data_IF_320320458217
#
_entry.id   IF_320320458217
#
_cell.length_a   1.000
_cell.length_b   1.000
_cell.length_c   1.000
_cell.angle_alpha   90.00
_cell.angle_beta   90.00
_cell.angle_gamma   90.00
#
_symmetry.space_group_name_H-M   'P 1'
#
loop_
_entity.id
_entity.type
_entity.pdbx_description
1 polymer ?
#
# COMPACT_ATOMS: atom_id res chain seq x y z
N UNK A 1 -9.18 -7.31 19.76
CA UNK A 1 -10.62 -7.57 18.61
C UNK A 1 -9.99 -8.75 17.56
N UNK A 2 -10.95 -9.34 17.02
CA UNK A 2 -10.40 -10.63 16.31
C UNK A 2 -10.52 -9.70 14.77
N UNK A 3 -9.53 -9.95 13.63
CA UNK A 3 -9.83 -9.71 12.53
C UNK A 3 -10.72 -9.73 11.94
N UNK A 4 -10.97 -11.15 12.31
CA UNK A 4 -12.30 -12.33 11.09
C UNK A 4 -11.45 -12.85 9.81
N UNK A 5 -9.88 -12.96 9.73
CA UNK A 5 -9.32 -13.29 8.93
C UNK A 5 -9.13 -15.18 9.07
N UNK A 6 -8.97 -15.42 7.97
CA UNK A 6 -9.13 -17.24 7.72
C UNK A 6 -7.55 -17.70 7.36
N UNK A 7 -7.40 -18.78 8.35
CA UNK A 7 -5.66 -18.98 8.18
C UNK A 7 -6.31 -20.00 6.49
N UNK A 8 -5.41 -19.42 5.64
CA UNK A 8 -5.25 -20.62 3.96
C UNK A 8 -3.66 -20.79 4.01
N UNK A 9 -3.03 -22.17 3.55
CA UNK A 9 -2.10 -22.19 2.87
C UNK A 9 -2.01 -21.79 1.43
N UNK A 10 -1.13 -20.76 1.28
CA UNK A 10 -0.27 -19.99 0.09
C UNK A 10 0.77 -19.44 0.20
N UNK A 11 1.38 -19.63 -1.16
CA UNK A 11 2.74 -18.69 -1.18
C UNK A 11 2.79 -17.26 -0.76
N UNK A 12 3.93 -16.60 -1.07
CA UNK A 12 3.87 -15.09 -0.92
C UNK A 12 3.38 -14.62 -2.45
N UNK A 13 2.28 -13.93 -2.62
CA UNK A 13 2.73 -13.37 -4.22
C UNK A 13 3.27 -11.90 -4.46
N UNK A 14 3.62 -11.73 -5.61
CA UNK A 14 4.69 -11.15 -6.03
C UNK A 14 5.04 -9.62 -5.20
N UNK A 15 3.98 -8.82 -5.01
CA UNK A 15 4.00 -7.65 -4.01
C UNK A 15 4.70 -7.85 -2.46
N UNK A 16 4.41 -9.33 -1.98
CA UNK A 16 4.65 -9.48 -0.86
C UNK A 16 6.51 -9.45 -1.28
N UNK A 17 6.95 -10.73 -1.95
CA UNK A 17 7.99 -11.32 -1.87
C UNK A 17 9.28 -10.38 -2.39
N UNK A 18 9.45 -9.96 -3.22
CA UNK A 18 9.89 -8.64 -4.08
C UNK A 18 10.68 -7.94 -3.36
N UNK A 19 9.76 -7.64 -2.44
CA UNK A 19 10.42 -6.59 -1.23
C UNK A 19 11.12 -7.52 -0.47
N UNK A 20 10.74 -8.65 0.33
CA UNK A 20 11.23 -9.00 1.26
C UNK A 20 12.47 -9.83 0.59
N UNK A 21 12.27 -10.19 -0.35
CA UNK A 21 13.78 -10.98 -1.24
C UNK A 21 15.28 -10.01 -0.78
N UNK A 22 14.90 -8.76 -0.89
CA UNK A 22 15.60 -7.69 -1.81
C UNK A 22 16.02 -7.18 0.03
N UNK A 23 15.29 -7.37 0.96
CA UNK A 23 15.20 -6.62 2.22
C UNK A 23 15.91 -7.53 3.72
N UNK A 24 15.54 -8.94 2.64
CA UNK A 24 16.31 -10.02 3.91
C UNK A 24 16.34 -11.59 3.43
N UNK A 25 17.14 -11.32 2.05
CA UNK A 25 17.66 -11.99 1.01
C UNK A 25 17.94 -13.67 1.72
N UNK A 26 18.34 -13.71 2.68
CA UNK A 26 18.58 -15.20 3.52
C UNK A 26 17.14 -15.91 4.51
N UNK A 27 16.11 -15.30 4.00
CA UNK A 27 14.31 -15.93 4.69
C UNK A 27 15.16 -16.64 6.14
N UNK A 28 15.76 -15.39 6.67
CA UNK A 28 15.59 -15.61 8.49
C UNK A 28 14.60 -14.93 8.93
N UNK A 29 13.41 -13.96 8.37
CA UNK A 29 12.38 -13.47 9.20
C UNK A 29 11.56 -14.59 8.63
N UNK A 30 10.63 -15.05 9.70
CA UNK A 30 8.95 -15.30 9.81
C UNK A 30 8.12 -14.51 9.23
N UNK A 31 7.24 -14.66 8.01
CA UNK A 31 6.72 -13.86 6.89
C UNK A 31 5.21 -14.74 7.52
N UNK A 32 4.20 -13.55 8.16
CA UNK A 32 2.55 -13.81 7.92
C UNK A 32 1.84 -12.55 6.50
N UNK A 33 1.66 -13.32 5.92
CA UNK A 33 0.64 -12.67 4.54
C UNK A 33 -0.66 -12.16 4.81
N UNK A 34 -0.85 -11.08 4.70
CA UNK A 34 -2.64 -10.21 5.12
C UNK A 34 -2.70 -10.65 3.71
N UNK A 35 -4.18 -10.73 3.55
CA UNK A 35 -5.17 -10.35 1.99
C UNK A 35 -5.81 -8.91 2.66
N UNK A 36 -5.84 -8.34 1.68
CA UNK A 36 -6.72 -6.74 1.40
C UNK A 36 -8.15 -7.33 1.00
N UNK A 37 -9.02 -6.77 1.88
CA UNK A 37 -10.22 -6.97 1.61
C UNK A 37 -10.83 -5.82 0.53
N UNK A 38 -10.76 -6.74 -0.44
CA UNK A 38 -11.06 -5.66 -1.67
C UNK A 38 -12.79 -4.72 -1.62
N UNK A 39 -13.41 -4.98 -0.88
CA UNK A 39 -14.61 -3.83 -0.68
C UNK A 39 -14.47 -2.61 0.55
N UNK A 40 -13.44 -3.29 1.10
CA UNK A 40 -13.32 -2.14 2.56
C UNK A 40 -13.27 -1.24 1.89
N UNK A 41 -14.02 0.36 2.77
CA UNK A 41 -13.10 2.16 2.34
C UNK A 41 -12.00 1.94 3.34
N UNK A 42 -11.58 3.30 2.61
CA UNK A 42 -10.18 3.84 2.83
C UNK A 42 -9.89 3.95 4.29
N UNK A 43 -10.97 4.28 5.17
CA UNK A 43 -11.13 4.42 6.74
C UNK A 43 -11.14 2.72 7.20
N UNK A 44 -11.82 1.95 6.36
CA UNK A 44 -11.64 0.67 7.25
C UNK A 44 -10.62 0.08 7.29
N UNK A 45 -9.57 0.54 5.83
CA UNK A 45 -8.25 -0.20 5.77
C UNK A 45 -7.19 0.53 7.01
N UNK A 46 -7.70 1.71 6.96
CA UNK A 46 -6.57 2.62 8.53
C UNK A 46 -7.01 2.44 9.51
N UNK A 47 -8.26 1.44 10.30
CA UNK A 47 -8.55 0.93 11.02
C UNK A 47 -7.99 0.13 11.31
N UNK A 48 -7.89 -0.73 9.94
CA UNK A 48 -7.09 -2.46 10.12
C UNK A 48 -5.56 -2.05 10.66
N UNK A 49 -4.75 -0.91 9.89
CA UNK A 49 -3.34 -0.42 10.38
C UNK A 49 -3.31 -0.14 12.21
N UNK A 50 -4.27 0.75 12.41
CA UNK A 50 -4.36 0.88 14.01
C UNK A 50 -4.58 -0.01 14.62
N UNK A 51 -4.88 -1.79 13.93
CA UNK A 51 -5.35 -2.52 14.97
C UNK A 51 -4.52 -3.66 14.67
N UNK A 52 -3.44 -2.95 13.90
CA UNK A 52 -1.91 -4.12 13.44
C UNK A 52 -0.69 -3.15 14.27
N UNK A 53 -1.07 -1.93 14.62
CA UNK A 53 -0.14 -0.81 15.29
C UNK A 53 0.62 -1.32 16.75
N UNK A 54 -0.70 -2.80 17.33
CA UNK A 54 0.31 -2.66 19.06
C UNK A 54 0.84 -3.91 18.58
N UNK A 55 1.60 -4.76 17.24
CA UNK A 55 1.87 -5.83 17.04
C UNK A 55 3.67 -5.28 16.72
N UNK A 56 3.69 -3.71 16.70
CA UNK A 56 4.94 -3.25 17.05
C UNK A 56 5.70 -3.21 18.61
N UNK A 57 4.89 -3.76 19.17
CA UNK A 57 4.95 -3.65 20.80
C UNK A 57 5.39 -5.03 20.99
N UNK A 58 5.36 -5.90 20.32
CA UNK A 58 5.86 -7.25 20.33
C UNK A 58 6.68 -7.43 19.09
N UNK A 59 7.81 -6.48 18.74
CA UNK A 59 8.89 -6.76 17.30
C UNK A 59 8.51 -6.91 16.28
N UNK A 60 6.90 -7.26 16.32
CA UNK A 60 6.74 -7.38 14.55
C UNK A 60 6.99 -5.93 13.92
N UNK A 61 7.01 -6.44 12.34
CA UNK A 61 7.25 -5.37 11.72
C UNK A 61 6.01 -5.11 10.70
N UNK A 62 5.20 -4.36 10.47
CA UNK A 62 4.09 -4.18 9.44
C UNK A 62 4.44 -3.85 8.30
N UNK A 63 4.81 -4.00 7.06
CA UNK A 63 4.90 -3.94 5.78
C UNK A 63 3.84 -3.74 5.13
N UNK A 64 3.29 -2.41 4.58
CA UNK A 64 2.84 -2.39 3.32
C UNK A 64 3.56 -2.42 2.04
N UNK A 65 2.76 -3.14 0.78
CA UNK A 65 3.70 -3.43 -0.24
C UNK A 65 2.69 -2.99 -1.11
N UNK A 66 2.73 -1.97 -1.84
CA UNK A 66 1.89 -1.55 -3.30
C UNK A 66 2.84 -0.91 -4.60
N UNK A 67 1.85 0.35 -4.91
CA UNK A 67 2.92 0.96 -5.69
C UNK A 67 1.79 2.43 -5.45
N UNK A 68 2.89 3.74 -5.98
CA UNK A 68 2.67 5.18 -5.46
C UNK A 68 1.72 5.60 -7.06
N UNK A 69 1.86 4.69 -8.08
CA UNK A 69 1.14 4.93 -9.21
C UNK A 69 0.97 3.83 -9.97
N UNK A 70 -0.60 3.43 -10.63
CA UNK A 70 -0.09 1.86 -11.12
C UNK A 70 -1.49 2.18 -12.36
N UNK A 71 -0.95 2.57 -13.09
CA UNK A 71 -2.09 2.24 -14.89
C UNK A 71 -1.62 1.28 -15.80
N UNK A 72 -1.88 -0.12 -15.74
CA UNK A 72 -1.03 -0.86 -17.03
C UNK A 72 -1.93 -0.49 -18.07
N UNK A 73 -3.04 0.08 -18.09
CA UNK A 73 -3.47 0.68 -19.62
C UNK A 73 -2.49 1.69 -20.34
N UNK A 74 -1.78 2.64 -19.90
CA UNK A 74 -0.82 3.41 -20.19
C UNK A 74 0.46 3.30 -19.97
N UNK A 75 1.08 2.20 -20.21
CA UNK A 75 2.30 1.39 -19.94
C UNK A 75 3.30 1.76 -21.34
N UNK A 76 4.25 2.71 -21.06
CA UNK A 76 5.03 3.46 -21.86
C UNK A 76 6.45 2.38 -22.27
N UNK A 77 7.22 2.80 -22.98
CA UNK A 77 8.76 1.99 -23.37
C UNK A 77 9.54 2.53 -22.35
N UNK A 78 10.73 1.67 -21.69
CA UNK A 78 11.59 1.96 -21.29
C UNK A 78 12.38 3.31 -21.87
N UNK A 79 12.31 4.15 -20.77
CA UNK A 79 13.23 5.47 -21.78
C UNK A 79 12.42 6.62 -21.91
N UNK A 80 11.12 6.64 -22.25
CA UNK A 80 10.15 7.89 -22.16
C UNK A 80 9.71 8.33 -21.49
N UNK A 81 9.36 9.48 -21.85
CA UNK A 81 9.43 10.77 -21.00
C UNK A 81 8.49 10.55 -19.41
N UNK A 82 8.20 10.72 -18.44
CA UNK A 82 7.21 10.34 -17.50
C UNK A 82 6.26 11.92 -18.18
N UNK A 83 4.81 11.15 -17.67
CA UNK A 83 3.98 11.52 -17.81
C UNK A 83 3.55 12.95 -16.96
N UNK A 84 3.48 14.31 -16.90
CA UNK A 84 3.12 14.97 -15.77
C UNK A 84 2.25 14.48 -14.91
N UNK A 85 1.24 13.75 -14.92
CA UNK A 85 0.32 13.53 -14.63
C UNK A 85 0.60 11.81 -13.51
N UNK A 86 1.57 11.52 -13.78
CA UNK A 86 1.93 10.51 -12.96
C UNK A 86 3.08 11.35 -11.80
N UNK A 87 4.03 12.37 -12.18
CA UNK A 87 4.47 13.27 -11.03
C UNK A 87 3.45 14.36 -10.61
N UNK A 88 2.80 14.81 -10.44
CA UNK A 88 1.65 15.38 -9.97
C UNK A 88 1.47 14.87 -8.91
N UNK A 89 0.32 13.64 -9.23
CA UNK A 89 0.14 12.93 -7.94
C UNK A 89 0.79 12.31 -7.20
N UNK A 90 2.06 11.75 -7.99
CA UNK A 90 3.13 11.47 -6.81
C UNK A 90 4.18 12.60 -5.59
N UNK A 91 3.72 13.44 -5.93
CA UNK A 91 4.55 14.73 -5.48
C UNK A 91 3.22 14.90 -4.26
N UNK A 92 1.84 15.11 -4.50
CA UNK A 92 0.92 15.51 -4.06
C UNK A 92 0.91 14.55 -3.08
N UNK A 93 1.00 13.29 -3.15
CA UNK A 93 0.84 11.88 -2.28
C UNK A 93 1.94 12.56 -0.98
N UNK A 94 3.52 12.57 -1.64
CA UNK A 94 4.77 12.33 -0.89
C UNK A 94 4.70 13.91 -0.10
N UNK A 95 3.44 15.00 -0.54
CA UNK A 95 3.43 16.63 0.67
C UNK A 95 2.00 15.75 2.08
N UNK A 96 1.42 15.41 1.34
CA UNK A 96 0.51 14.92 2.68
C UNK A 96 1.13 14.14 2.90
N UNK A 97 2.02 13.06 2.44
CA UNK A 97 2.68 11.54 3.81
C UNK A 97 3.63 12.58 4.90
N UNK A 98 4.46 14.28 4.02
CA UNK A 98 5.23 14.40 4.84
C UNK A 98 4.72 15.74 6.16
N UNK A 99 3.20 15.94 5.47
CA UNK A 99 2.41 16.86 6.60
C UNK A 99 1.91 16.28 7.61
N UNK A 100 1.95 14.83 7.68
CA UNK A 100 1.15 13.86 8.33
C UNK A 100 -0.33 14.09 8.17
N UNK A 101 -0.60 14.38 7.08
CA UNK A 101 -2.63 14.47 6.36
C UNK A 101 -3.14 13.20 6.43
N UNK A 102 -3.55 12.59 7.19
CA UNK A 102 -4.13 11.78 7.31
C UNK A 102 -5.53 11.56 6.51
N UNK A 103 -6.08 12.37 6.78
CA UNK A 103 -7.39 12.97 6.32
C UNK A 103 -7.37 13.02 4.61
N UNK A 104 -6.70 13.86 4.48
CA UNK A 104 -6.30 13.97 2.57
C UNK A 104 -5.84 12.48 2.05
N UNK A 105 -5.03 11.79 2.74
CA UNK A 105 -4.70 10.39 2.68
C UNK A 105 -5.47 9.20 2.12
N UNK A 106 -6.71 9.58 3.30
CA UNK A 106 -8.21 8.62 3.62
C UNK A 106 -8.84 9.11 2.61
N UNK A 107 -8.54 10.37 1.73
CA UNK A 107 -9.67 10.81 0.77
C UNK A 107 -8.79 11.56 -0.77
N UNK A 108 -8.01 10.17 -0.62
CA UNK A 108 -6.51 10.42 -2.01
C UNK A 108 -6.95 10.00 -3.61
N UNK A 109 -8.13 9.91 -3.83
CA UNK A 109 -9.37 9.60 -5.19
C UNK A 109 -9.39 11.36 -5.59
N UNK A 110 -9.94 12.31 -4.54
CA UNK A 110 -9.84 13.65 -4.82
C UNK A 110 -8.44 14.17 -4.89
N UNK A 111 -7.13 13.43 -5.51
CA UNK A 111 -6.09 14.33 -5.68
C UNK A 111 -5.86 14.44 -7.37
N UNK A 112 -4.99 15.32 -7.52
CA UNK A 112 -4.73 15.59 -9.03
C UNK A 112 -4.29 14.00 -9.66
N UNK A 113 -5.43 13.99 -10.96
CA UNK A 113 -5.07 12.74 -11.91
C UNK A 113 -5.04 11.45 -10.83
N UNK A 114 -5.73 11.03 -9.99
CA UNK A 114 -5.79 9.92 -8.88
C UNK A 114 -6.46 9.06 -9.81
N UNK A 115 -7.63 9.53 -10.67
CA UNK A 115 -8.12 8.05 -11.02
C UNK A 115 -7.34 7.34 -12.46
N UNK A 116 -6.58 8.57 -12.83
CA UNK A 116 -5.55 7.72 -14.32
C UNK A 116 -4.32 7.16 -14.07
N UNK A 117 -3.85 7.85 -12.47
CA UNK A 117 -2.57 7.29 -11.93
C UNK A 117 -3.08 5.69 -11.13
N UNK A 118 -4.43 5.81 -10.80
CA UNK A 118 -5.36 4.43 -10.24
C UNK A 118 -6.41 4.16 -10.76
N UNK A 119 -6.58 3.33 -11.85
CA UNK A 119 -8.01 2.97 -12.21
C UNK A 119 -8.90 2.30 -11.28
N UNK A 120 -8.02 1.30 -10.54
CA UNK A 120 -8.45 0.58 -9.47
C UNK A 120 -7.70 0.87 -8.29
N UNK A 121 -7.94 0.52 -7.45
CA UNK A 121 -7.68 1.45 -5.78
C UNK A 121 -6.72 0.59 -5.44
N UNK A 122 -6.22 -1.00 -5.38
CA UNK A 122 -5.76 -1.80 -4.72
C UNK A 122 -4.31 -1.98 -4.75
N UNK A 123 -3.62 -1.06 -5.39
CA UNK A 123 -2.12 -0.96 -5.38
C UNK A 123 -1.88 0.50 -4.69
N UNK A 124 -2.82 1.08 -4.51
CA UNK A 124 -2.81 2.25 -3.44
C UNK A 124 -2.88 1.79 -1.77
N UNK A 125 -4.05 1.10 -1.79
CA UNK A 125 -4.69 0.49 -0.14
C UNK A 125 -3.37 0.21 0.43
N UNK A 126 -2.55 -0.68 0.29
CA UNK A 126 -1.12 -1.32 1.19
C UNK A 126 -0.97 0.01 2.03
N UNK A 127 -0.70 1.52 1.50
CA UNK A 127 -0.32 2.43 1.75
C UNK A 127 -0.94 2.98 2.96
N UNK A 128 -2.58 2.75 2.71
CA UNK A 128 -4.06 3.20 4.13
C UNK A 128 -3.53 2.12 5.30
N UNK A 129 -2.91 1.21 4.94
CA UNK A 129 -3.04 0.12 6.26
C UNK A 129 -1.66 0.38 7.04
N UNK A 130 -0.27 0.64 6.49
CA UNK A 130 0.63 0.76 6.71
C UNK A 130 0.67 2.14 7.45
N UNK A 131 0.19 3.41 6.84
CA UNK A 131 -0.17 4.65 7.54
C UNK A 131 -0.69 4.64 8.67
N UNK A 132 -1.95 3.39 9.12
CA UNK A 132 -2.60 3.22 10.48
C UNK A 132 -1.58 2.56 11.46
N UNK A 133 -0.48 1.95 11.00
CA UNK A 133 -0.01 1.21 11.71
C UNK A 133 1.09 1.85 12.44
#
# INVERSE_FOLDING_TARGET
>A
KQLGATPVERGLDHGAWVPLSLMYPDADVPVVSLSLPSRWSNTELIALGEQLAMLRQEDILVVGSGSLTHNLYELQPQGSQIPAWVGSFAEWVNARLREGDRDALANWQTAPDAKRNHPTPEHFQPLLVAMGA
#
